data_IF_067759391224
#
_entry.id   IF_067759391224
#
_cell.length_a   1.000
_cell.length_b   1.000
_cell.length_c   1.000
_cell.angle_alpha   90.00
_cell.angle_beta   90.00
_cell.angle_gamma   90.00
#
_symmetry.space_group_name_H-M   'P 1'
#
loop_
_entity.id
_entity.type
_entity.pdbx_description
1 polymer ?
#
# COMPACT_ATOMS: atom_id res chain seq x y z
N UNK A 1 -6.75 31.62 -14.66
CA UNK A 1 -8.06 31.73 -15.54
C UNK A 1 -7.83 30.60 -16.72
N UNK A 2 -8.33 29.36 -16.63
CA UNK A 2 -8.39 28.25 -17.20
C UNK A 2 -9.31 27.28 -16.91
N UNK A 3 -10.38 27.92 -17.45
CA UNK A 3 -12.00 26.43 -17.19
C UNK A 3 -11.67 25.18 -17.67
N UNK A 4 -11.48 24.25 -16.68
CA UNK A 4 -11.16 22.47 -17.26
C UNK A 4 -12.79 22.53 -17.78
N UNK A 5 -12.55 21.87 -18.56
CA UNK A 5 -13.88 20.97 -19.24
C UNK A 5 -14.37 20.03 -18.54
N UNK A 6 -15.73 20.27 -17.73
CA UNK A 6 -16.30 18.98 -17.64
C UNK A 6 -16.67 18.02 -18.42
N UNK A 7 -16.25 16.68 -17.96
CA UNK A 7 -16.36 15.80 -19.11
C UNK A 7 -17.71 15.57 -18.45
N UNK A 8 -18.72 15.72 -19.41
CA UNK A 8 -19.84 14.54 -19.00
C UNK A 8 -19.95 13.15 -19.15
N UNK A 9 -20.28 12.90 -18.05
CA UNK A 9 -20.67 11.26 -17.46
C UNK A 9 -22.01 11.17 -18.40
N UNK A 10 -22.05 10.75 -19.69
CA UNK A 10 -23.42 10.09 -19.99
C UNK A 10 -23.97 8.48 -19.31
N UNK A 11 -24.85 8.57 -18.66
CA UNK A 11 -25.68 8.15 -18.00
C UNK A 11 -25.79 6.50 -18.62
N UNK A 12 -25.74 5.64 -18.24
CA UNK A 12 -25.70 4.06 -19.56
C UNK A 12 -27.01 3.85 -18.78
N UNK A 13 -28.38 4.26 -19.21
CA UNK A 13 -29.62 4.28 -18.94
C UNK A 13 -29.55 2.12 -19.16
N UNK A 14 -29.83 1.43 -18.29
CA UNK A 14 -30.02 0.55 -18.61
C UNK A 14 -31.54 0.16 -18.76
N UNK A 15 -32.00 0.22 -20.42
CA UNK A 15 -33.24 -0.20 -20.57
C UNK A 15 -34.27 -1.14 -20.11
N UNK A 16 -35.11 -0.34 -19.80
CA UNK A 16 -36.43 -0.90 -18.85
C UNK A 16 -36.72 -2.65 -19.79
N UNK A 17 -36.71 -3.51 -18.75
CA UNK A 17 -37.13 -4.73 -19.66
C UNK A 17 -38.46 -4.76 -20.08
N UNK A 18 -38.77 -4.30 -21.44
CA UNK A 18 -39.65 -4.36 -22.33
C UNK A 18 -40.91 -5.13 -21.89
N UNK A 19 -41.79 -5.47 -21.39
CA UNK A 19 -42.46 -6.25 -21.06
C UNK A 19 -43.30 -6.95 -22.35
N UNK A 20 -43.29 -8.38 -22.25
CA UNK A 20 -43.60 -8.61 -23.23
C UNK A 20 -45.23 -8.94 -23.58
N UNK A 21 -45.39 -8.18 -24.37
CA UNK A 21 -46.99 -7.86 -24.33
C UNK A 21 -47.75 -9.73 -24.73
N UNK A 22 -48.89 -9.20 -24.20
CA UNK A 22 -49.50 -10.84 -23.90
C UNK A 22 -50.23 -11.49 -24.90
N UNK A 23 -50.01 -10.85 -25.84
CA UNK A 23 -49.92 -11.51 -27.25
C UNK A 23 -48.66 -12.38 -28.06
N UNK A 24 -47.47 -12.15 -27.49
CA UNK A 24 -45.81 -13.00 -27.05
C UNK A 24 -46.47 -14.17 -26.19
N UNK A 25 -46.67 -14.48 -24.92
CA UNK A 25 -46.97 -15.16 -24.28
C UNK A 25 -47.81 -16.43 -25.07
N UNK A 26 -49.28 -15.28 -25.83
CA UNK A 26 -50.24 -15.90 -26.21
C UNK A 26 -49.91 -17.09 -27.51
N UNK A 27 -49.02 -16.55 -28.43
CA UNK A 27 -48.57 -17.75 -29.49
C UNK A 27 -47.74 -17.87 -28.94
N UNK A 28 -46.63 -17.87 -28.19
CA UNK A 28 -45.69 -19.45 -27.20
C UNK A 28 -46.45 -20.60 -27.00
N UNK A 29 -47.51 -19.84 -25.86
CA UNK A 29 -48.59 -21.10 -25.60
C UNK A 29 -49.42 -22.40 -26.84
N UNK A 30 -49.42 -21.53 -27.95
CA UNK A 30 -50.16 -22.11 -28.87
C UNK A 30 -49.36 -22.93 -29.63
N UNK A 31 -48.07 -22.28 -30.17
CA UNK A 31 -46.68 -23.19 -30.42
C UNK A 31 -46.45 -24.67 -29.95
N UNK A 32 -46.39 -24.27 -28.16
CA UNK A 32 -46.15 -25.48 -27.74
C UNK A 32 -47.21 -26.74 -27.62
N UNK A 33 -48.67 -26.46 -28.12
CA UNK A 33 -49.36 -27.19 -27.99
C UNK A 33 -49.29 -28.42 -29.72
N UNK A 34 -48.27 -28.09 -30.43
CA UNK A 34 -48.34 -28.55 -31.40
C UNK A 34 -47.69 -29.61 -31.96
N UNK A 35 -47.08 -29.98 -30.75
CA UNK A 35 -45.89 -30.88 -30.90
C UNK A 35 -46.13 -32.05 -30.13
N UNK A 36 -47.26 -32.68 -29.94
CA UNK A 36 -47.24 -33.42 -29.51
C UNK A 36 -48.27 -35.16 -29.92
N UNK A 37 -48.38 -34.89 -30.91
CA UNK A 37 -49.12 -36.07 -31.87
C UNK A 37 -48.53 -36.89 -32.84
N UNK A 38 -46.92 -37.00 -32.47
CA UNK A 38 -46.66 -38.29 -33.40
C UNK A 38 -45.92 -39.47 -32.81
N UNK A 39 -46.73 -40.34 -31.63
CA UNK A 39 -46.63 -41.68 -31.46
C UNK A 39 -45.74 -42.26 -32.44
N UNK A 40 -44.39 -42.09 -32.40
CA UNK A 40 -43.75 -42.71 -32.78
C UNK A 40 -43.27 -44.19 -31.22
N UNK A 41 -44.18 -44.90 -31.91
CA UNK A 41 -43.59 -46.42 -30.89
C UNK A 41 -42.37 -47.11 -30.58
N UNK A 42 -41.14 -46.28 -30.08
CA UNK A 42 -40.46 -46.59 -30.02
C UNK A 42 -40.07 -47.79 -28.83
N UNK A 43 -39.80 -48.28 -29.60
CA UNK A 43 -39.46 -49.64 -28.48
C UNK A 43 -39.34 -49.66 -27.30
N UNK A 44 -39.43 -49.59 -26.17
CA UNK A 44 -39.28 -49.54 -24.67
C UNK A 44 -38.30 -50.41 -24.50
N UNK A 45 -37.06 -50.22 -25.33
CA UNK A 45 -35.52 -51.25 -24.74
C UNK A 45 -36.00 -50.76 -23.34
N UNK A 46 -36.08 -52.02 -22.25
CA UNK A 46 -36.07 -51.48 -20.76
C UNK A 46 -34.18 -51.62 -20.62
N UNK A 47 -34.00 -50.57 -20.76
CA UNK A 47 -32.15 -50.66 -20.26
C UNK A 47 -32.29 -52.18 -18.97
N UNK A 48 -31.26 -53.16 -19.55
CA UNK A 48 -31.11 -54.02 -19.14
C UNK A 48 -30.59 -53.85 -17.34
N UNK A 49 -30.84 -54.11 -16.27
CA UNK A 49 -29.80 -54.28 -15.23
C UNK A 49 -28.52 -53.89 -15.06
N UNK A 50 -27.89 -54.66 -16.23
CA UNK A 50 -26.60 -54.80 -16.45
C UNK A 50 -25.92 -53.94 -17.31
N UNK A 51 -26.82 -53.26 -17.82
CA UNK A 51 -26.32 -52.17 -18.63
C UNK A 51 -26.14 -50.72 -17.83
N UNK A 52 -27.77 -50.40 -16.39
CA UNK A 52 -27.21 -49.11 -15.49
C UNK A 52 -26.04 -49.73 -14.94
N UNK A 53 -25.60 -51.13 -14.27
CA UNK A 53 -24.46 -51.12 -13.67
C UNK A 53 -23.10 -50.55 -14.23
N UNK A 54 -22.81 -50.74 -15.89
CA UNK A 54 -21.93 -50.37 -16.38
C UNK A 54 -21.40 -49.36 -16.45
N UNK A 55 -23.47 -48.35 -16.88
CA UNK A 55 -22.90 -46.49 -17.21
C UNK A 55 -22.30 -46.19 -15.61
N UNK A 56 -22.88 -46.89 -14.38
CA UNK A 56 -22.62 -46.32 -13.29
C UNK A 56 -21.14 -46.22 -13.16
N UNK A 57 -20.10 -47.80 -13.30
CA UNK A 57 -19.03 -47.92 -13.04
C UNK A 57 -18.46 -46.62 -14.02
N UNK A 58 -18.43 -46.39 -15.65
CA UNK A 58 -18.24 -45.77 -15.78
C UNK A 58 -18.13 -44.36 -15.98
N UNK A 59 -19.30 -43.40 -15.55
CA UNK A 59 -19.44 -42.45 -14.22
C UNK A 59 -18.34 -42.26 -13.41
N UNK A 60 -18.31 -43.06 -12.51
CA UNK A 60 -17.27 -43.26 -11.60
C UNK A 60 -16.17 -43.23 -11.77
N UNK A 61 -15.73 -43.58 -12.74
CA UNK A 61 -14.51 -43.77 -13.38
C UNK A 61 -14.25 -42.30 -13.80
N UNK A 62 -14.95 -42.37 -14.52
CA UNK A 62 -15.02 -40.35 -15.28
C UNK A 62 -15.11 -39.12 -14.52
N UNK A 63 -15.64 -39.25 -13.39
CA UNK A 63 -15.82 -38.37 -12.23
C UNK A 63 -14.21 -38.92 -11.58
N UNK A 64 -14.03 -39.61 -11.14
CA UNK A 64 -12.67 -39.57 -10.86
C UNK A 64 -11.33 -38.94 -11.44
N UNK A 65 -11.26 -38.73 -12.68
CA UNK A 65 -10.54 -38.17 -13.36
C UNK A 65 -10.68 -36.51 -13.58
N UNK A 66 -11.82 -36.22 -13.63
CA UNK A 66 -12.36 -34.82 -13.88
C UNK A 66 -12.19 -34.04 -12.26
N UNK A 67 -11.87 -35.16 -11.01
CA UNK A 67 -11.49 -34.13 -10.02
C UNK A 67 -10.23 -33.91 -9.62
N UNK A 68 -8.99 -34.97 -10.12
CA UNK A 68 -8.26 -35.02 -9.98
C UNK A 68 -7.26 -33.49 -11.08
N UNK A 69 -8.21 -33.95 -12.24
CA UNK A 69 -8.09 -32.62 -13.53
C UNK A 69 -8.38 -31.20 -12.66
N UNK A 70 -9.50 -31.31 -11.99
CA UNK A 70 -9.74 -30.02 -11.32
C UNK A 70 -9.42 -29.18 -10.47
N UNK A 71 -8.85 -30.15 -9.65
CA UNK A 71 -8.08 -29.84 -7.76
C UNK A 71 -6.58 -28.88 -8.42
N UNK A 72 -5.73 -29.48 -9.69
CA UNK A 72 -4.54 -28.65 -9.44
C UNK A 72 -4.82 -27.24 -10.04
N UNK A 73 -6.52 -27.09 -11.18
CA UNK A 73 -6.28 -25.56 -11.11
C UNK A 73 -6.80 -24.92 -10.13
N UNK A 74 -7.50 -25.32 -9.16
CA UNK A 74 -7.98 -24.93 -7.51
C UNK A 74 -7.29 -24.14 -7.14
N UNK A 75 -5.82 -24.78 -7.05
CA UNK A 75 -4.93 -24.71 -6.15
C UNK A 75 -3.61 -23.86 -6.98
N UNK A 76 -3.73 -23.53 -8.19
CA UNK A 76 -3.09 -22.41 -9.00
C UNK A 76 -3.89 -21.31 -8.75
N UNK A 77 -5.03 -21.33 -9.08
CA UNK A 77 -5.83 -20.11 -8.43
C UNK A 77 -5.62 -19.73 -7.12
N UNK A 78 -5.78 -20.43 -6.33
CA UNK A 78 -5.44 -19.90 -5.24
C UNK A 78 -3.97 -19.41 -4.68
N UNK A 79 -3.46 -20.10 -5.64
CA UNK A 79 -1.67 -19.73 -5.33
C UNK A 79 -1.40 -17.88 -5.96
N UNK A 80 -2.21 -17.90 -7.45
CA UNK A 80 -2.03 -16.58 -8.06
C UNK A 80 -2.82 -15.31 -7.34
N UNK A 81 -4.00 -15.79 -6.53
CA UNK A 81 -4.59 -15.25 -5.73
C UNK A 81 -4.07 -14.50 -4.75
N UNK A 82 -3.02 -15.87 -3.64
CA UNK A 82 -2.10 -15.71 -2.25
C UNK A 82 -1.12 -14.41 -2.79
N UNK A 83 -0.77 -14.83 -4.01
CA UNK A 83 0.80 -13.62 -4.52
C UNK A 83 -0.10 -12.16 -4.90
N UNK A 84 -1.29 -12.31 -5.53
CA UNK A 84 -1.61 -11.31 -5.76
C UNK A 84 -1.93 -10.08 -4.51
N UNK A 85 -2.68 -11.09 -4.02
CA UNK A 85 -2.30 -9.98 -2.23
C UNK A 85 -1.38 -10.08 -1.14
N UNK A 86 -0.65 -10.50 -1.41
CA UNK A 86 1.14 -10.36 -1.03
C UNK A 86 1.57 -9.40 -1.49
N UNK A 87 1.38 -8.89 -2.52
CA UNK A 87 2.06 -7.81 -3.70
C UNK A 87 1.07 -6.21 -3.34
N UNK A 88 -0.27 -6.90 -3.05
CA UNK A 88 -1.00 -5.41 -3.03
C UNK A 88 -0.63 -5.14 -0.88
N UNK A 89 -0.76 -6.04 -0.44
CA UNK A 89 0.24 -5.94 1.07
C UNK A 89 1.43 -5.27 0.95
N UNK A 90 2.25 -5.57 0.65
CA UNK A 90 3.64 -4.70 0.21
C UNK A 90 3.67 -3.69 -0.59
N UNK A 91 3.06 -3.45 -1.57
CA UNK A 91 2.18 -2.05 -2.41
C UNK A 91 1.43 -0.89 -1.11
N UNK A 92 1.05 -1.10 -0.18
CA UNK A 92 -0.26 -0.55 0.70
C UNK A 92 0.63 -0.03 1.85
N UNK A 93 2.15 -1.17 2.25
CA UNK A 93 2.77 -0.82 3.23
C UNK A 93 3.81 0.57 2.77
N UNK A 94 4.72 -0.21 1.53
CA UNK A 94 5.79 0.60 1.19
C UNK A 94 5.60 1.63 -0.02
N UNK A 95 4.91 1.28 -0.52
CA UNK A 95 4.53 1.76 -1.99
C UNK A 95 5.20 1.24 -3.07
N UNK A 96 4.67 1.43 -4.53
CA UNK A 96 4.72 0.68 -5.37
C UNK A 96 6.59 0.74 -5.75
N UNK A 97 7.31 -0.10 -5.81
CA UNK A 97 8.64 0.01 -6.07
C UNK A 97 9.20 0.51 -7.45
N UNK A 98 8.04 0.07 -8.06
CA UNK A 98 8.42 0.28 -9.96
C UNK A 98 7.76 1.82 -10.29
N UNK A 99 7.10 2.76 -9.37
CA UNK A 99 6.50 3.98 -9.36
C UNK A 99 8.27 4.67 -9.68
N UNK A 100 8.29 5.04 -10.96
CA UNK A 100 9.14 6.25 -11.13
C UNK A 100 8.87 7.65 -11.49
N UNK A 101 9.39 8.18 -10.80
CA UNK A 101 8.80 9.83 -11.29
C UNK A 101 8.50 10.26 -9.96
N UNK A 102 7.54 11.35 -10.33
CA UNK A 102 6.72 12.93 -9.37
C UNK A 102 5.14 12.16 -9.11
N UNK A 103 5.11 11.19 -9.18
CA UNK A 103 4.09 10.37 -8.77
C UNK A 103 3.92 10.61 -7.34
N UNK A 104 3.10 11.03 -6.88
CA UNK A 104 2.70 11.10 -4.90
C UNK A 104 2.40 9.84 -4.63
N UNK A 105 3.49 8.98 -3.98
CA UNK A 105 3.38 7.63 -3.27
C UNK A 105 2.20 7.34 -2.30
N UNK A 106 1.43 6.60 -2.43
CA UNK A 106 0.35 6.69 -1.64
C UNK A 106 0.85 4.90 -0.80
N UNK A 107 1.15 5.40 -0.01
CA UNK A 107 1.39 4.11 0.98
C UNK A 107 1.57 4.19 3.32
N UNK A 108 1.14 3.36 3.88
CA UNK A 108 1.27 3.37 5.26
C UNK A 108 2.15 4.32 5.84
N UNK A 109 3.54 3.58 5.09
CA UNK A 109 4.93 4.02 5.55
C UNK A 109 5.19 5.65 5.31
N UNK A 110 4.63 5.80 3.98
CA UNK A 110 4.87 7.19 3.63
C UNK A 110 3.99 8.38 4.43
N UNK A 111 2.65 7.73 4.45
CA UNK A 111 1.89 8.86 5.31
C UNK A 111 1.92 8.59 6.69
N UNK A 112 1.97 7.78 7.44
CA UNK A 112 2.12 7.49 8.40
C UNK A 112 3.39 7.54 9.60
N UNK A 113 4.39 7.34 9.04
CA UNK A 113 5.92 7.32 9.23
C UNK A 113 6.71 6.33 10.22
N UNK A 114 5.47 5.18 10.24
CA UNK A 114 6.02 3.60 10.62
C UNK A 114 5.18 2.29 10.24
N UNK A 115 5.83 1.17 10.32
CA UNK A 115 5.26 0.31 9.84
C UNK A 115 3.98 -0.59 10.79
N UNK A 116 3.01 -0.90 9.75
CA UNK A 116 1.59 -0.82 10.49
C UNK A 116 1.95 -1.95 11.91
N UNK A 117 1.57 -1.90 13.07
CA UNK A 117 1.24 -2.22 14.07
C UNK A 117 0.18 -2.87 14.22
N UNK A 118 0.52 -4.30 14.77
CA UNK A 118 -1.00 -5.35 14.93
C UNK A 118 -1.94 -4.93 15.65
N UNK A 119 -2.98 -5.22 15.54
CA UNK A 119 -4.54 -4.58 15.58
C UNK A 119 -4.87 -5.73 16.80
N UNK A 120 -5.24 -6.10 17.67
CA UNK A 120 -6.02 -7.51 18.19
C UNK A 120 -4.61 -7.86 18.74
N UNK A 121 -5.87 -9.17 19.16
CA UNK A 121 -4.79 -10.51 19.44
C UNK A 121 -5.24 -11.75 18.19
N UNK A 122 -5.92 -11.53 17.07
CA UNK A 122 -6.62 -12.63 16.30
C UNK A 122 -5.65 -12.27 14.94
N UNK A 123 -4.25 -12.74 14.33
CA UNK A 123 -4.18 -12.63 13.46
C UNK A 123 -4.79 -12.02 11.66
N UNK A 124 -5.94 -12.68 11.76
CA UNK A 124 -6.97 -12.02 10.56
C UNK A 124 -7.00 -10.61 10.56
N UNK A 125 -6.78 -9.84 11.84
CA UNK A 125 -7.34 -8.62 11.79
C UNK A 125 -5.41 -7.72 12.05
N UNK A 126 -4.11 -8.31 12.33
CA UNK A 126 -2.95 -7.38 12.36
C UNK A 126 -2.77 -6.67 11.24
N UNK A 127 -3.71 -6.68 9.92
CA UNK A 127 -3.55 -5.75 9.05
C UNK A 127 -4.64 -4.92 9.30
N UNK A 128 -5.44 -4.63 10.01
CA UNK A 128 -6.55 -3.76 10.26
C UNK A 128 -6.00 -2.58 10.24
N UNK A 129 -5.06 -1.82 10.28
CA UNK A 129 -4.09 -0.44 10.11
C UNK A 129 -4.50 -0.06 8.56
N UNK A 130 -4.25 -1.35 7.87
CA UNK A 130 -4.43 -1.27 6.45
C UNK A 130 -5.47 -0.57 5.93
N UNK A 131 -7.20 -1.03 6.45
CA UNK A 131 -7.92 -1.00 6.10
C UNK A 131 -8.86 0.33 6.74
N UNK A 132 -8.38 0.29 8.24
CA UNK A 132 -9.01 1.62 9.38
C UNK A 132 -8.32 2.04 9.27
N UNK A 133 -8.63 2.72 10.51
CA UNK A 133 -7.57 4.27 10.99
C UNK A 133 -7.37 3.75 12.25
N UNK A 134 -6.11 3.29 12.98
CA UNK A 134 -5.61 2.92 13.78
C UNK A 134 -5.90 3.61 14.81
N UNK A 135 -6.09 2.90 15.86
CA UNK A 135 -6.29 3.78 17.66
C UNK A 135 -5.08 4.90 17.75
N UNK A 136 -5.24 5.86 18.07
CA UNK A 136 -3.97 6.86 18.10
C UNK A 136 -3.65 7.34 17.48
N UNK A 137 -3.45 7.02 15.89
CA UNK A 137 -3.18 8.05 14.89
C UNK A 137 -4.11 9.14 14.19
N UNK A 138 -3.56 10.12 13.90
CA UNK A 138 -4.47 10.96 13.11
C UNK A 138 -4.57 10.81 11.46
N UNK A 139 -6.00 11.36 11.31
CA UNK A 139 -6.22 11.17 10.00
C UNK A 139 -5.32 12.11 9.29
N UNK A 140 -5.29 11.58 8.17
CA UNK A 140 -4.25 12.52 7.19
C UNK A 140 -4.88 13.83 6.46
N UNK A 141 -4.50 14.52 7.10
CA UNK A 141 -4.22 16.19 6.99
C UNK A 141 -3.07 17.07 7.11
N UNK A 142 -3.44 17.98 6.21
CA UNK A 142 -2.15 19.21 6.56
C UNK A 142 -1.75 19.38 7.70
N UNK A 143 -0.77 19.47 8.07
CA UNK A 143 0.07 19.90 9.65
C UNK A 143 1.18 20.66 9.07
N UNK A 144 0.77 22.18 9.81
CA UNK A 144 2.35 23.17 10.27
C UNK A 144 3.05 22.25 11.32
N UNK A 145 4.60 22.42 11.25
CA UNK A 145 5.43 22.36 11.75
C UNK A 145 5.47 23.18 13.14
N UNK A 146 6.14 22.70 14.18
CA UNK A 146 6.19 23.15 15.42
C UNK A 146 7.21 24.79 15.32
N UNK A 147 6.59 25.39 16.62
CA UNK A 147 7.64 26.56 16.59
C UNK A 147 9.25 25.69 16.91
N UNK A 148 10.29 26.34 15.91
CA UNK A 148 10.20 28.02 15.48
C UNK A 148 9.77 28.04 13.54
N UNK A 149 9.02 26.52 12.93
CA UNK A 149 8.95 26.75 12.23
C UNK A 149 8.01 26.65 11.26
N UNK A 150 6.86 27.21 11.84
CA UNK A 150 5.43 27.26 11.29
C UNK A 150 5.27 27.58 9.67
N UNK A 151 6.21 28.33 9.19
CA UNK A 151 6.07 28.41 7.68
C UNK A 151 6.22 26.56 7.32
N UNK A 152 6.59 25.50 7.54
CA UNK A 152 6.71 24.58 7.09
C UNK A 152 5.59 23.64 6.99
N UNK A 153 4.99 23.23 6.02
CA UNK A 153 3.57 22.63 6.18
C UNK A 153 3.86 21.36 4.98
N UNK A 154 3.55 20.46 5.69
CA UNK A 154 3.13 19.12 4.90
C UNK A 154 2.00 18.60 5.36
N UNK A 155 1.88 16.86 4.44
CA UNK A 155 1.15 16.11 4.64
C UNK A 155 0.99 14.93 5.57
N UNK A 156 0.31 14.99 6.69
CA UNK A 156 0.59 13.66 7.28
C UNK A 156 -0.64 13.17 8.08
N UNK A 157 -0.55 11.69 8.19
CA UNK A 157 -1.32 10.56 9.13
C UNK A 157 -2.11 9.63 7.89
N UNK A 158 -3.15 9.17 8.59
CA UNK A 158 -3.25 8.13 7.98
C UNK A 158 -4.53 8.35 6.83
N UNK A 159 -4.11 8.28 5.19
CA UNK A 159 -5.00 8.38 4.45
C UNK A 159 -5.94 7.83 3.85
N UNK A 160 -5.95 6.68 4.32
CA UNK A 160 -7.00 5.63 4.28
C UNK A 160 -6.87 4.16 4.28
N UNK A 161 -8.09 3.47 3.84
CA UNK A 161 -7.42 2.39 3.16
C UNK A 161 -6.58 1.76 2.29
N UNK A 162 -5.65 1.49 2.55
CA UNK A 162 -4.30 1.55 1.96
C UNK A 162 -4.60 -0.20 0.70
N UNK A 163 -5.45 -0.83 1.45
CA UNK A 163 -5.74 -2.47 0.87
C UNK A 163 -7.43 -2.42 0.63
N UNK A 164 -8.07 -1.96 -0.72
CA UNK A 164 -9.37 -2.52 -0.85
C UNK A 164 -9.82 -4.40 0.00
N UNK A 165 -10.34 -4.18 0.26
CA UNK A 165 -11.20 -5.41 0.95
C UNK A 165 -12.18 -6.45 -0.05
N UNK A 166 -12.39 -7.38 -0.44
CA UNK A 166 -13.51 -8.10 -1.27
C UNK A 166 -14.30 -8.14 -0.03
N UNK A 167 -15.78 -8.14 -1.19
CA UNK A 167 -16.78 -7.75 -0.53
C UNK A 167 -17.62 -8.46 0.73
N UNK A 168 -18.17 -7.90 2.30
CA UNK A 168 -18.75 -9.61 2.83
C UNK A 168 -17.56 -9.69 3.48
N UNK A 169 -16.44 -8.65 3.55
CA UNK A 169 -14.94 -9.32 4.10
C UNK A 169 -14.72 -8.70 4.99
N UNK A 170 -14.16 -8.80 6.56
CA UNK A 170 -13.38 -7.59 7.03
C UNK A 170 -11.70 -7.77 7.48
N UNK A 171 -11.51 -9.26 6.37
CA UNK A 171 -10.28 -9.77 6.77
C UNK A 171 -9.42 -9.76 5.48
N UNK A 172 -8.31 -9.70 5.94
CA UNK A 172 -7.45 -10.05 4.21
C UNK A 172 -6.62 -11.71 4.31
N UNK A 173 -7.15 -12.34 3.78
CA UNK A 173 -7.10 -14.00 3.52
C UNK A 173 -6.33 -14.18 2.12
N UNK A 174 -5.79 -15.72 2.20
CA UNK A 174 -5.11 -15.55 1.04
C UNK A 174 -5.69 -16.83 0.04
N UNK A 175 -5.01 -17.23 -0.85
CA UNK A 175 -5.83 -18.35 -1.73
C UNK A 175 -7.06 -19.07 -0.79
N UNK A 176 -6.35 -19.70 -0.27
CA UNK A 176 -7.14 -20.99 0.53
C UNK A 176 -7.95 -20.14 1.61
N UNK A 177 -8.13 -19.10 1.88
CA UNK A 177 -9.10 -18.31 2.75
C UNK A 177 -8.71 -18.55 4.12
N UNK A 178 -7.16 -18.56 4.26
CA UNK A 178 -6.28 -18.62 5.81
C UNK A 178 -5.87 -16.94 5.87
N UNK A 179 -6.05 -17.10 6.96
CA UNK A 179 -5.30 -15.55 7.61
C UNK A 179 -3.93 -15.80 7.20
N UNK A 180 -3.22 -14.73 7.29
CA UNK A 180 -2.11 -13.98 7.01
C UNK A 180 -1.27 -15.66 8.08
N UNK A 181 0.13 -15.61 8.01
CA UNK A 181 0.99 -15.90 9.64
C UNK A 181 2.09 -14.54 9.17
N UNK A 182 1.94 -13.96 10.61
CA UNK A 182 2.90 -12.89 10.83
C UNK A 182 3.58 -12.76 11.84
N UNK A 183 5.24 -12.61 11.48
CA UNK A 183 6.63 -12.39 12.62
C UNK A 183 6.85 -11.09 13.11
N UNK A 184 6.83 -10.64 14.02
CA UNK A 184 6.27 -9.93 15.19
C UNK A 184 7.90 -9.40 15.51
N UNK A 185 7.92 -8.08 15.51
CA UNK A 185 9.39 -7.39 16.59
C UNK A 185 8.65 -6.45 17.29
N UNK A 186 8.19 -7.19 18.97
CA UNK A 186 7.37 -6.79 19.77
C UNK A 186 5.59 -6.37 18.86
N UNK A 187 5.45 -5.40 18.63
CA UNK A 187 3.73 -5.15 17.90
C UNK A 187 4.27 -4.82 16.40
N UNK A 188 5.37 -4.70 15.99
CA UNK A 188 5.68 -3.99 14.48
C UNK A 188 5.71 -5.65 13.99
N UNK A 189 4.81 -5.88 12.63
CA UNK A 189 4.85 -6.31 11.84
C UNK A 189 5.96 -6.60 11.14
N UNK A 190 6.90 -7.20 11.17
CA UNK A 190 8.28 -7.52 10.62
C UNK A 190 8.29 -8.43 9.33
N UNK A 191 7.22 -10.04 9.22
CA UNK A 191 7.14 -10.50 8.12
C UNK A 191 5.82 -10.97 7.80
N UNK A 192 5.40 -11.06 6.63
CA UNK A 192 4.07 -11.60 6.18
C UNK A 192 4.34 -12.70 5.23
N UNK A 193 3.87 -14.28 5.50
CA UNK A 193 3.45 -15.51 4.81
C UNK A 193 2.28 -15.97 4.52
N UNK A 194 2.02 -16.65 3.67
CA UNK A 194 0.37 -17.06 3.71
C UNK A 194 0.35 -18.60 4.60
N UNK A 195 -1.09 -18.18 5.33
CA UNK A 195 -1.27 -19.70 6.10
C UNK A 195 -0.87 -20.97 5.23
N UNK A 196 -1.54 -20.87 3.83
CA UNK A 196 -1.30 -22.35 3.16
C UNK A 196 -2.49 -23.15 2.79
N UNK A 197 -1.98 -24.01 2.24
CA UNK A 197 -3.45 -24.96 1.94
C UNK A 197 -3.12 -25.80 3.22
N UNK A 198 -3.81 -26.90 3.20
CA UNK A 198 -3.59 -28.21 3.83
C UNK A 198 -2.41 -29.15 2.88
N UNK A 199 -1.47 -29.95 3.36
CA UNK A 199 -0.26 -30.63 2.10
C UNK A 199 -0.63 -30.99 1.34
N UNK A 200 -0.93 -30.17 -0.18
CA UNK A 200 -0.99 -30.72 -1.16
C UNK A 200 0.50 -30.55 -1.71
N UNK A 201 0.84 -31.04 -3.38
CA UNK A 201 1.68 -31.23 -3.98
C UNK A 201 2.23 -29.50 -4.91
N UNK A 202 1.32 -28.88 -3.93
CA UNK A 202 0.83 -27.38 -5.16
C UNK A 202 0.83 -26.40 -3.83
N UNK A 203 0.92 -27.12 -2.54
CA UNK A 203 1.10 -25.92 -1.52
C UNK A 203 2.73 -25.87 -1.58
N UNK A 204 3.63 -25.68 -2.54
CA UNK A 204 4.96 -24.60 -2.93
C UNK A 204 4.75 -23.78 -1.76
N UNK A 205 6.02 -23.54 -0.71
CA UNK A 205 6.12 -22.25 -0.06
C UNK A 205 6.51 -20.98 -1.34
N UNK A 206 5.54 -20.21 -1.07
CA UNK A 206 5.25 -19.18 -1.88
C UNK A 206 5.76 -17.50 -1.01
N UNK A 207 6.68 -17.17 -1.28
CA UNK A 207 7.76 -18.07 -1.46
C UNK A 207 8.56 -18.55 0.10
N UNK A 208 9.48 -19.50 -0.17
CA UNK A 208 10.23 -20.19 1.49
C UNK A 208 10.74 -18.37 2.13
N UNK A 209 11.13 -17.83 1.56
CA UNK A 209 11.26 -16.55 2.26
C UNK A 209 10.00 -15.71 2.46
N UNK A 210 9.53 -15.82 3.51
CA UNK A 210 8.68 -14.10 4.23
C UNK A 210 8.96 -12.97 3.27
N UNK A 211 7.78 -12.39 3.45
CA UNK A 211 7.74 -11.09 3.01
C UNK A 211 8.41 -10.53 4.12
N UNK A 212 10.10 -10.01 4.35
CA UNK A 212 10.74 -9.32 5.35
C UNK A 212 10.72 -7.86 5.06
N UNK A 213 9.75 -7.23 5.82
CA UNK A 213 10.24 -5.73 6.71
C UNK A 213 11.03 -5.42 7.88
N UNK A 214 12.64 -5.70 6.61
CA UNK A 214 13.87 -5.03 7.90
C UNK A 214 13.39 -3.91 8.37
N UNK A 215 13.30 -3.56 9.37
CA UNK A 215 13.25 -2.36 9.96
C UNK A 215 14.42 -0.99 10.05
N UNK A 216 15.57 -1.94 9.63
CA UNK A 216 16.98 -1.52 9.25
C UNK A 216 16.90 -1.22 7.97
N UNK A 217 16.03 -1.81 6.80
CA UNK A 217 15.53 -1.27 5.47
C UNK A 217 14.76 -0.52 5.27
N UNK A 218 14.26 0.43 6.61
CA UNK A 218 13.10 1.21 6.22
C UNK A 218 13.59 2.15 7.04
N UNK A 219 14.59 2.00 7.70
CA UNK A 219 15.26 3.44 8.58
C UNK A 219 16.87 3.20 7.62
N UNK A 220 17.02 4.64 6.90
CA UNK A 220 18.15 4.41 6.45
C UNK A 220 18.18 5.73 6.48
N UNK A 221 19.95 5.90 6.68
CA UNK A 221 20.42 7.59 7.01
C UNK A 221 20.12 8.27 5.62
N UNK A 222 19.81 9.30 6.15
CA UNK A 222 19.73 10.91 5.50
C UNK A 222 21.02 11.08 5.34
N UNK A 223 21.75 11.04 4.54
CA UNK A 223 23.07 12.24 4.30
C UNK A 223 23.10 12.47 3.03
N UNK A 224 23.71 13.52 3.15
CA UNK A 224 23.99 14.72 2.11
C UNK A 224 25.28 15.89 2.10
N UNK A 225 25.61 16.84 1.91
CA UNK A 225 26.35 18.08 1.55
C UNK A 225 25.37 19.26 1.61
N UNK A 226 25.54 20.21 2.16
CA UNK A 226 25.20 22.01 2.06
C UNK A 226 26.36 22.41 1.60
N UNK A 227 26.40 22.92 0.26
CA UNK A 227 26.96 24.07 -0.20
C UNK A 227 26.48 25.34 0.24
N UNK A 228 27.53 26.24 0.90
CA UNK A 228 26.95 27.42 1.53
C UNK A 228 27.86 28.68 1.02
N UNK A 229 27.30 29.78 0.62
CA UNK A 229 27.98 31.54 0.05
C UNK A 229 27.40 32.09 1.58
N UNK A 230 27.98 32.39 2.72
CA UNK A 230 27.75 33.14 3.92
C UNK A 230 28.63 33.92 3.83
N UNK A 231 28.72 35.18 4.10
CA UNK A 231 29.23 36.66 4.78
C UNK A 231 29.81 36.41 5.67
N UNK A 232 29.96 35.89 6.60
CA UNK A 232 30.77 35.34 7.48
C UNK A 232 31.12 33.63 8.19
N UNK A 233 32.11 33.30 9.38
CA UNK A 233 32.04 32.04 9.65
C UNK A 233 30.47 31.84 10.43
N UNK A 234 29.50 30.99 10.16
CA UNK A 234 28.71 30.27 11.12
C UNK A 234 28.70 28.76 11.82
N UNK A 235 26.89 28.82 11.98
CA UNK A 235 26.52 27.81 12.19
C UNK A 235 25.37 27.31 11.09
N UNK A 236 25.14 26.29 10.74
CA UNK A 236 24.19 25.79 9.65
C UNK A 236 23.51 24.74 10.63
N UNK A 237 22.11 25.27 10.79
CA UNK A 237 20.85 23.96 11.65
C UNK A 237 20.36 23.63 9.72
N UNK A 238 20.59 22.27 10.22
CA UNK A 238 19.37 21.63 9.55
C UNK A 238 18.50 20.28 9.84
N UNK A 239 17.08 20.77 9.67
CA UNK A 239 15.78 20.28 9.89
C UNK A 239 15.09 19.81 8.92
N UNK A 240 14.81 18.27 9.47
CA UNK A 240 14.27 17.28 8.37
C UNK A 240 12.99 17.36 8.58
N UNK A 241 11.56 17.21 8.49
CA UNK A 241 10.17 17.06 8.94
C UNK A 241 9.90 16.16 8.56
N UNK A 242 8.84 15.06 8.80
CA UNK A 242 8.50 13.61 8.38
C UNK A 242 7.62 13.28 9.72
N UNK A 243 6.32 12.76 9.10
CA UNK A 243 5.32 11.99 9.88
C UNK A 243 5.84 11.29 11.32
N UNK A 244 5.63 11.22 13.01
CA UNK A 244 5.90 10.16 13.73
C UNK A 244 5.19 9.28 13.60
N UNK A 245 6.30 8.14 14.11
CA UNK A 245 5.56 6.77 14.06
C UNK A 245 4.45 6.36 15.02
N UNK A 246 4.16 7.35 15.97
CA UNK A 246 3.36 6.74 17.14
C UNK A 246 2.07 7.24 17.01
N UNK A 247 1.67 8.75 15.92
CA UNK A 247 0.11 9.32 15.72
C UNK A 247 0.37 9.91 14.73
N UNK A 248 1.53 9.71 13.51
CA UNK A 248 1.11 10.76 12.41
C UNK A 248 1.35 12.31 12.56
N UNK A 249 1.68 12.86 13.69
CA UNK A 249 1.74 13.92 13.57
C UNK A 249 3.22 14.41 12.87
N UNK A 250 3.11 15.91 12.84
CA UNK A 250 4.71 16.23 11.99
C UNK A 250 5.74 16.41 12.98
N UNK A 251 6.85 15.51 13.27
CA UNK A 251 7.86 15.75 13.68
C UNK A 251 9.25 16.66 12.72
N UNK A 252 10.35 16.64 13.45
CA UNK A 252 11.75 16.74 12.71
C UNK A 252 12.80 16.40 13.90
N UNK A 253 13.95 15.88 12.61
CA UNK A 253 15.21 15.88 13.23
C UNK A 253 15.88 16.92 13.32
N UNK A 254 17.10 17.59 14.04
CA UNK A 254 18.13 18.18 14.18
C UNK A 254 19.59 18.29 13.85
N UNK A 255 20.32 18.30 12.96
CA UNK A 255 21.78 18.80 13.02
C UNK A 255 22.09 20.01 13.09
N UNK A 256 23.24 20.55 13.66
CA UNK A 256 23.85 21.70 13.57
C UNK A 256 25.26 21.28 13.44
N UNK A 257 26.02 22.22 12.37
CA UNK A 257 27.21 22.03 11.71
C UNK A 257 28.03 22.99 11.62
N UNK A 258 29.19 23.23 11.96
CA UNK A 258 30.06 24.18 12.18
C UNK A 258 30.84 24.82 10.73
N UNK A 259 30.63 25.67 10.26
CA UNK A 259 30.91 26.09 8.43
C UNK A 259 32.65 27.07 9.24
N UNK A 260 33.14 26.62 7.75
CA UNK A 260 34.60 27.31 8.22
C UNK A 260 34.88 28.08 6.96
N UNK A 261 34.76 29.48 7.31
CA UNK A 261 34.91 30.59 6.14
C UNK A 261 33.80 31.16 5.85
N UNK A 262 33.87 31.51 4.62
CA UNK A 262 32.55 32.35 3.78
C UNK A 262 31.92 31.32 2.89
N UNK A 263 32.13 30.38 2.16
CA UNK A 263 31.92 29.47 1.32
C UNK A 263 32.63 28.20 1.48
N UNK A 264 31.82 26.57 1.56
CA UNK A 264 31.99 26.17 1.07
C UNK A 264 30.99 24.47 1.01
N UNK A 265 31.80 23.64 1.68
CA UNK A 265 30.45 22.04 1.67
C UNK A 265 30.60 21.56 2.41
N UNK A 266 29.63 21.10 3.65
CA UNK A 266 29.41 20.07 4.66
C UNK A 266 28.83 19.59 4.87
N UNK A 267 29.20 18.70 4.96
CA UNK A 267 28.22 17.13 4.91
C UNK A 267 27.17 16.45 6.09
N UNK A 268 25.86 16.61 5.93
CA UNK A 268 25.25 16.64 7.23
C UNK A 268 25.01 14.35 6.85
N UNK A 269 24.48 14.13 8.15
CA UNK A 269 23.92 12.75 7.84
C UNK A 269 23.26 12.32 9.55
N UNK A 270 21.94 12.28 9.55
CA UNK A 270 20.75 11.72 10.64
C UNK A 270 20.97 10.14 10.38
N UNK A 271 21.72 10.11 11.61
CA UNK A 271 21.64 8.79 12.24
C UNK A 271 20.51 7.68 12.10
N UNK A 272 20.56 6.16 11.59
CA UNK A 272 19.57 5.55 12.01
C UNK A 272 19.19 4.93 13.51
N UNK A 273 18.14 5.25 14.06
CA UNK A 273 17.14 4.87 15.23
C UNK A 273 15.54 5.20 15.37
N UNK A 274 15.19 4.11 16.07
CA UNK A 274 13.71 4.02 15.96
C UNK A 274 13.04 5.12 17.04
N UNK A 275 13.84 6.20 17.45
CA UNK A 275 13.54 6.86 17.98
C UNK A 275 13.94 8.23 17.50
N UNK A 276 14.73 8.44 16.40
CA UNK A 276 14.83 9.56 15.66
C UNK A 276 14.96 9.52 14.17
N UNK A 277 14.31 8.38 14.19
CA UNK A 277 14.79 7.51 11.89
C UNK A 277 13.62 8.35 11.68
N UNK A 278 14.26 8.74 10.26
CA UNK A 278 13.46 9.35 9.20
C UNK A 278 12.61 7.80 8.41
N UNK A 279 11.34 8.26 8.54
CA UNK A 279 10.76 6.27 7.70
C UNK A 279 10.96 6.52 6.57
N UNK A 280 11.70 5.11 6.39
CA UNK A 280 11.84 5.04 4.82
C UNK A 280 10.35 5.10 4.02
N UNK A 281 10.49 5.62 3.05
CA UNK A 281 9.25 5.79 1.71
C UNK A 281 9.63 6.66 0.94
N UNK A 282 9.09 7.01 -0.44
CA UNK A 282 9.14 8.01 -0.98
C UNK A 282 7.93 9.01 -0.34
N UNK A 283 8.40 9.92 0.54
CA UNK A 283 7.73 10.79 0.71
C UNK A 283 8.12 12.32 1.23
N UNK A 284 7.08 13.49 0.93
CA UNK A 284 7.53 14.84 0.96
C UNK A 284 8.86 14.68 2.45
N UNK A 285 9.72 15.10 2.25
CA UNK A 285 10.83 15.67 3.16
C UNK A 285 10.81 16.89 2.61
N UNK A 286 10.74 17.78 3.92
CA UNK A 286 10.96 19.55 3.82
C UNK A 286 12.19 19.51 4.57
N UNK A 287 13.24 20.20 3.56
CA UNK A 287 14.68 20.89 4.70
C UNK A 287 14.51 21.82 4.63
N UNK A 288 15.01 22.22 6.03
CA UNK A 288 15.11 23.76 6.24
C UNK A 288 16.37 23.93 6.86
N UNK A 289 16.97 24.91 6.33
CA UNK A 289 18.49 25.16 6.66
C UNK A 289 18.49 27.10 7.33
N UNK A 290 19.01 26.50 8.43
CA UNK A 290 19.15 28.04 9.34
C UNK A 290 20.67 28.31 9.17
N UNK A 291 21.00 29.76 8.52
CA UNK A 291 22.33 30.11 9.12
C UNK A 291 21.89 31.11 9.96
N UNK A 292 23.12 30.65 11.25
CA UNK A 292 23.27 31.75 12.48
C UNK A 292 25.05 31.82 12.12
N UNK A 293 25.10 33.19 11.95
CA UNK A 293 26.47 34.04 12.07
C UNK A 293 27.12 34.10 13.61
N UNK A 294 28.16 33.62 13.70
CA UNK A 294 29.23 33.48 14.97
C UNK A 294 29.05 35.11 15.52
N UNK A 295 28.45 34.80 16.67
CA UNK A 295 28.15 36.02 17.50
C UNK A 295 28.38 37.40 17.36
N UNK A 296 27.67 38.21 16.47
CA UNK A 296 27.42 39.07 16.37
C UNK A 296 26.96 39.78 17.67
N UNK A 297 27.87 40.13 18.87
CA UNK A 297 27.53 40.48 20.72
C UNK A 297 26.33 41.66 20.24
N UNK A 298 26.06 42.30 19.23
CA UNK A 298 25.54 43.93 19.15
C UNK A 298 24.35 43.74 18.44
N UNK A 299 23.83 42.33 18.26
CA UNK A 299 23.20 42.41 16.95
C UNK A 299 21.90 40.93 17.45
N UNK A 300 20.74 41.49 18.15
CA UNK A 300 20.07 40.57 19.37
C UNK A 300 18.44 40.65 18.27
N UNK A 301 18.16 41.58 17.27
CA UNK A 301 17.04 41.07 16.20
C UNK A 301 17.37 39.95 15.62
N UNK A 302 16.96 39.00 16.29
CA UNK A 302 16.48 37.46 14.95
C UNK A 302 15.75 37.32 14.00
N UNK A 303 15.62 38.61 13.25
CA UNK A 303 14.75 39.03 12.08
C UNK A 303 15.94 38.30 11.03
N UNK A 304 16.93 38.42 11.18
CA UNK A 304 18.17 38.27 9.77
C UNK A 304 18.47 37.20 9.43
N UNK A 305 17.76 35.96 9.78
CA UNK A 305 17.78 34.64 9.52
C UNK A 305 17.58 33.83 7.76
N UNK A 306 18.79 34.06 7.28
CA UNK A 306 18.67 33.40 6.20
C UNK A 306 18.39 31.95 5.67
N UNK A 307 17.10 31.70 5.83
CA UNK A 307 16.55 30.44 5.38
C UNK A 307 16.15 29.82 4.45
N UNK A 308 16.75 28.63 3.92
CA UNK A 308 16.10 28.37 2.61
C UNK A 308 15.73 27.43 2.89
N UNK A 309 13.75 26.89 2.26
CA UNK A 309 13.32 26.01 2.56
C UNK A 309 13.64 25.05 1.34
N UNK A 310 13.98 23.77 0.86
CA UNK A 310 13.96 23.23 -0.37
C UNK A 310 12.61 22.39 0.30
N UNK A 311 12.09 21.88 -0.45
CA UNK A 311 10.56 21.94 -0.63
C UNK A 311 10.04 20.35 -0.60
N UNK A 312 10.85 19.48 -1.44
CA UNK A 312 10.69 18.09 -1.94
C UNK A 312 12.28 17.63 -2.52
N UNK A 313 12.42 16.64 -0.91
CA UNK A 313 13.53 15.30 -1.24
C UNK A 313 12.30 14.12 -0.95
N UNK A 314 12.80 13.44 -2.15
CA UNK A 314 11.93 12.11 -2.43
C UNK A 314 13.46 11.16 -1.61
N UNK A 315 12.68 10.59 -0.81
CA UNK A 315 13.76 9.04 -0.20
C UNK A 315 13.48 8.00 -1.02
N UNK A 316 14.80 7.18 -1.78
CA UNK A 316 14.31 6.10 -2.71
C UNK A 316 14.17 5.29 -1.41
N UNK A 317 13.93 4.18 -1.34
CA UNK A 317 14.19 2.45 -1.14
C UNK A 317 15.86 1.68 -0.84
N UNK A 318 16.06 2.37 0.38
CA UNK A 318 18.00 2.34 0.29
C UNK A 318 18.32 4.07 0.87
N UNK A 319 17.54 4.82 1.02
CA UNK A 319 17.84 5.82 1.55
C UNK A 319 18.20 7.07 0.76
N UNK A 320 18.32 8.04 1.39
CA UNK A 320 19.13 9.01 0.98
C UNK A 320 20.72 9.26 0.75
N UNK A 321 21.07 9.12 0.20
CA UNK A 321 22.55 9.51 -0.21
C UNK A 321 22.72 10.68 -1.55
N UNK A 322 23.76 11.72 -1.37
CA UNK A 322 24.49 12.17 -2.37
C UNK A 322 23.22 13.68 -2.18
N UNK A 323 22.42 13.92 -1.31
CA UNK A 323 21.42 14.81 -1.31
C UNK A 323 22.26 16.37 -1.32
N UNK A 324 22.31 16.77 -2.57
CA UNK A 324 23.10 18.13 -2.85
C UNK A 324 22.02 19.66 -2.32
N UNK A 325 22.27 20.25 -1.21
CA UNK A 325 21.33 21.29 -1.06
C UNK A 325 21.89 22.63 -1.23
N UNK A 326 22.16 23.39 -2.47
CA UNK A 326 23.06 24.31 -2.94
C UNK A 326 22.14 25.98 -1.88
N UNK A 327 23.35 26.54 -0.77
CA UNK A 327 22.65 27.39 0.02
C UNK A 327 23.16 29.33 -0.80
N UNK A 328 22.38 29.71 -1.87
CA UNK A 328 23.26 30.94 -2.45
C UNK A 328 22.45 32.10 -1.80
N UNK A 329 23.23 33.42 -1.50
CA UNK A 329 22.35 34.70 -1.67
C UNK A 329 21.33 34.95 -3.05
#
# INVERSE_FOLDING_TARGET
>A
MTSHTAAQYSSFVIPAKAGMTNEAKKRLDADVRRHDDKGDSSRRSGLTMIELLIVLIIMIAISGVVLQATAGRIDEAAYDKTVASLNAIRTAIVGNPLMTGDEPIVSFVADCGSLPQKTGTDPAYYLKALTELPSGMSSYQIRTAPWPDNDIVTYTGWRGPYIALPLNTDKVLDGWNNPFNFVLSGNTITSIQSGGGIETPYNILIPSTPMQFNEASLLVPVNGTVQYNLTTSGTLTIRIYFPQASDGTLTYCEQTLATTGSSGTVAFAFPTGIVTGIPIGRHPIRVRVDVLPVNDPGNETTDDLDTTVIEWVTVPQGGLSGVSIIIGN
#
